data_IF_649064692587
#
_entry.id   IF_649064692587
#
_cell.length_a   1.000
_cell.length_b   1.000
_cell.length_c   1.000
_cell.angle_alpha   90.00
_cell.angle_beta   90.00
_cell.angle_gamma   90.00
#
_symmetry.space_group_name_H-M   'P 1'
#
loop_
_entity.id
_entity.type
_entity.pdbx_description
1 polymer ?
#
# COMPACT_ATOMS: atom_id res chain seq x y z
N UNK A 1 10.34 -30.85 13.08
CA UNK A 1 11.63 -30.45 12.74
C UNK A 1 12.51 -31.88 12.20
N UNK A 2 12.76 -31.64 11.22
CA UNK A 2 13.70 -33.06 10.32
C UNK A 2 14.51 -32.75 10.29
N UNK A 3 15.98 -33.45 10.75
CA UNK A 3 16.94 -33.08 10.64
C UNK A 3 17.90 -33.94 9.49
N UNK A 4 18.78 -33.11 8.86
CA UNK A 4 19.57 -34.04 7.38
C UNK A 4 20.85 -33.90 7.61
N UNK A 5 21.77 -34.97 7.24
CA UNK A 5 23.32 -35.11 7.19
C UNK A 5 23.49 -34.38 6.51
N UNK A 6 24.57 -33.65 6.30
CA UNK A 6 25.57 -32.94 5.03
C UNK A 6 26.63 -34.28 4.45
N UNK A 7 26.48 -34.85 3.67
CA UNK A 7 27.34 -35.94 3.09
C UNK A 7 28.22 -34.50 2.18
N UNK A 8 29.62 -35.56 2.13
CA UNK A 8 30.65 -35.24 1.30
C UNK A 8 30.66 -35.40 -0.23
N UNK A 9 30.37 -34.98 -1.19
CA UNK A 9 30.72 -35.53 -2.73
C UNK A 9 31.47 -35.16 -3.45
N UNK A 10 32.35 -34.08 -2.98
CA UNK A 10 33.61 -34.24 -3.82
C UNK A 10 34.70 -33.00 -2.77
N UNK A 11 35.77 -33.14 -3.23
CA UNK A 11 36.76 -32.30 -2.13
C UNK A 11 35.90 -30.86 -1.52
N UNK A 12 35.53 -30.00 -2.21
CA UNK A 12 34.59 -28.85 -1.86
C UNK A 12 33.00 -28.94 -1.79
N UNK A 13 32.36 -30.23 -2.73
CA UNK A 13 31.25 -30.13 -2.31
C UNK A 13 30.81 -30.70 -1.52
N UNK A 14 29.08 -30.17 -0.74
CA UNK A 14 28.31 -30.76 0.12
C UNK A 14 26.92 -31.03 -0.37
N UNK A 15 26.35 -32.24 -0.11
CA UNK A 15 25.31 -32.42 -0.25
C UNK A 15 24.01 -33.15 0.73
N UNK A 16 22.84 -32.67 0.58
CA UNK A 16 21.89 -33.25 1.59
C UNK A 16 20.90 -33.53 1.07
N UNK A 17 20.03 -34.34 1.60
CA UNK A 17 18.82 -35.24 0.88
C UNK A 17 17.46 -33.96 1.29
N UNK A 18 16.78 -34.27 0.01
CA UNK A 18 15.56 -33.38 -0.03
C UNK A 18 14.56 -34.26 1.20
N UNK A 19 13.62 -33.78 1.88
CA UNK A 19 12.44 -34.30 2.77
C UNK A 19 11.53 -35.20 1.60
N UNK A 20 11.29 -36.17 1.63
CA UNK A 20 10.28 -37.28 0.95
C UNK A 20 9.27 -36.67 0.51
N UNK A 21 8.65 -36.01 1.97
CA UNK A 21 7.01 -35.90 1.64
C UNK A 21 7.05 -34.08 1.05
N UNK A 22 8.10 -33.15 1.14
CA UNK A 22 8.47 -31.99 0.43
C UNK A 22 8.43 -32.04 -1.00
N UNK A 23 9.13 -33.61 -1.65
CA UNK A 23 9.72 -33.55 -3.16
C UNK A 23 8.69 -34.34 -3.74
N UNK A 24 7.89 -35.22 -3.26
CA UNK A 24 6.68 -36.02 -3.54
C UNK A 24 5.39 -34.38 -3.59
N UNK A 25 5.50 -33.73 -2.85
CA UNK A 25 4.33 -32.51 -2.63
C UNK A 25 4.89 -31.55 -3.30
N UNK A 26 6.10 -31.52 -4.15
CA UNK A 26 6.33 -30.67 -5.17
C UNK A 26 6.39 -31.33 -6.76
N UNK A 27 6.18 -32.10 -6.34
CA UNK A 27 6.54 -33.31 -7.74
C UNK A 27 7.92 -32.95 -8.30
N UNK A 28 9.15 -33.19 -7.50
CA UNK A 28 10.37 -33.32 -7.53
C UNK A 28 11.41 -34.50 -7.72
N UNK A 29 11.44 -34.59 -8.89
CA UNK A 29 12.13 -35.97 -9.52
C UNK A 29 13.56 -36.06 -9.66
N UNK A 30 13.88 -36.89 -9.57
CA UNK A 30 15.55 -37.20 -9.99
C UNK A 30 15.75 -36.74 -11.74
N UNK A 31 16.75 -35.63 -11.46
CA UNK A 31 16.93 -34.61 -12.76
C UNK A 31 17.11 -33.00 -12.25
N UNK A 32 15.24 -32.85 -11.73
CA UNK A 32 14.80 -31.72 -11.86
C UNK A 32 15.90 -30.48 -11.01
N UNK A 33 16.08 -29.28 -11.27
CA UNK A 33 16.50 -28.32 -10.75
C UNK A 33 16.19 -27.53 -9.67
N UNK A 34 16.46 -27.41 -8.60
CA UNK A 34 16.02 -26.77 -7.35
C UNK A 34 16.50 -25.79 -7.45
N UNK A 35 16.17 -24.34 -6.93
CA UNK A 35 16.86 -22.95 -6.96
C UNK A 35 17.22 -22.86 -5.29
N UNK A 36 18.36 -23.30 -5.07
CA UNK A 36 18.80 -22.56 -3.39
C UNK A 36 19.30 -21.28 -3.30
N UNK A 37 18.53 -20.49 -2.49
CA UNK A 37 18.88 -19.56 -1.54
C UNK A 37 19.56 -19.50 -0.41
N UNK A 38 20.62 -18.54 -0.41
CA UNK A 38 20.73 -18.32 1.41
C UNK A 38 20.48 -16.58 1.47
N UNK A 39 19.74 -16.68 2.45
CA UNK A 39 19.16 -15.64 3.49
C UNK A 39 20.08 -14.73 4.49
N UNK A 40 20.13 -13.55 5.11
CA UNK A 40 20.28 -13.19 5.56
C UNK A 40 20.73 -14.17 7.06
N UNK A 41 21.36 -14.17 8.05
CA UNK A 41 21.27 -15.17 9.46
C UNK A 41 21.27 -16.66 8.91
N UNK A 42 22.38 -17.28 7.81
CA UNK A 42 22.43 -18.47 7.68
C UNK A 42 21.29 -19.66 7.28
N UNK A 43 20.12 -18.88 6.88
CA UNK A 43 18.92 -19.47 6.47
C UNK A 43 18.84 -19.82 4.89
N UNK A 44 18.44 -21.28 4.47
CA UNK A 44 18.81 -21.69 3.02
C UNK A 44 17.06 -21.99 2.58
N UNK A 45 17.23 -21.39 1.61
CA UNK A 45 15.69 -21.44 1.23
C UNK A 45 15.77 -22.43 -0.27
N UNK A 46 15.21 -23.49 -0.39
CA UNK A 46 15.36 -23.83 -1.41
C UNK A 46 13.72 -24.56 -2.03
N UNK A 47 13.84 -23.92 -3.60
CA UNK A 47 12.34 -23.42 -4.01
C UNK A 47 12.55 -24.46 -5.55
N UNK A 48 11.90 -25.10 -5.77
CA UNK A 48 11.51 -25.91 -7.17
C UNK A 48 10.91 -24.96 -8.38
N UNK A 49 11.06 -25.62 -9.74
CA UNK A 49 10.73 -24.70 -10.67
C UNK A 49 9.34 -24.78 -10.33
N UNK A 50 8.36 -25.37 -10.32
CA UNK A 50 6.79 -26.11 -10.05
C UNK A 50 6.54 -24.17 -9.37
N UNK A 51 7.67 -23.47 -8.05
CA UNK A 51 6.65 -22.16 -7.29
C UNK A 51 7.42 -20.92 -8.05
N UNK A 52 7.74 -21.50 -9.84
CA UNK A 52 7.62 -20.37 -10.52
C UNK A 52 6.26 -19.64 -10.68
N UNK A 53 6.12 -18.33 -10.28
CA UNK A 53 4.74 -17.29 -9.85
C UNK A 53 4.40 -17.22 -11.44
N UNK A 54 5.41 -17.29 -12.09
CA UNK A 54 4.45 -16.62 -13.57
C UNK A 54 2.89 -17.44 -14.58
N UNK A 55 2.84 -18.36 -13.67
CA UNK A 55 1.48 -19.29 -14.13
C UNK A 55 0.74 -19.59 -13.36
N UNK A 56 0.95 -18.16 -12.02
CA UNK A 56 -0.23 -18.26 -10.99
C UNK A 56 -1.55 -18.35 -11.65
N UNK A 57 -2.88 -19.15 -11.13
CA UNK A 57 -4.27 -19.12 -11.83
C UNK A 57 -4.79 -19.00 -10.53
N UNK A 58 -6.26 -18.28 -10.41
CA UNK A 58 -7.42 -18.46 -9.46
C UNK A 58 -8.38 -18.54 -9.93
N UNK A 59 -9.72 -19.06 -10.05
CA UNK A 59 -10.98 -18.99 -9.99
C UNK A 59 -11.83 -19.16 -8.97
N UNK A 60 -12.42 -17.88 -9.21
CA UNK A 60 -13.64 -17.13 -8.49
C UNK A 60 -14.80 -17.59 -9.03
N UNK A 61 -15.55 -18.54 -8.10
CA UNK A 61 -17.36 -18.62 -8.44
C UNK A 61 -18.26 -17.65 -7.96
N UNK A 62 -19.02 -17.40 -8.90
CA UNK A 62 -19.71 -15.87 -8.90
C UNK A 62 -20.94 -16.23 -8.48
N UNK A 63 -21.33 -17.37 -7.93
CA UNK A 63 -23.15 -18.43 -7.92
C UNK A 63 -23.26 -17.13 -6.64
N UNK A 64 -22.71 -17.35 -5.54
CA UNK A 64 -23.47 -16.42 -4.31
C UNK A 64 -22.49 -15.28 -4.36
N UNK A 65 -22.08 -14.67 -5.04
CA UNK A 65 -21.28 -13.08 -4.58
C UNK A 65 -22.27 -12.07 -5.44
N UNK A 66 -22.70 -11.39 -4.72
CA UNK A 66 -22.74 -9.83 -5.43
C UNK A 66 -21.85 -9.00 -5.95
N UNK A 67 -21.94 -7.67 -6.62
CA UNK A 67 -21.18 -7.19 -7.43
C UNK A 67 -19.98 -6.74 -6.44
N UNK A 68 -20.53 -6.26 -5.51
CA UNK A 68 -19.08 -5.74 -4.27
C UNK A 68 -18.40 -6.41 -4.20
N UNK A 69 -19.27 -8.12 -3.72
CA UNK A 69 -17.91 -8.86 -3.10
C UNK A 69 -17.22 -9.42 -4.23
N UNK A 70 -18.09 -9.87 -5.60
CA UNK A 70 -16.95 -10.04 -6.11
C UNK A 70 -16.31 -8.97 -6.87
N UNK A 71 -16.21 -7.81 -7.18
CA UNK A 71 -15.10 -7.02 -6.99
C UNK A 71 -13.87 -7.17 -6.11
N UNK A 72 -14.25 -7.24 -5.07
CA UNK A 72 -13.64 -7.69 -3.71
C UNK A 72 -12.19 -9.00 -3.61
N UNK A 73 -13.16 -9.90 -4.42
CA UNK A 73 -12.66 -11.06 -4.70
C UNK A 73 -11.21 -11.01 -5.82
N UNK A 74 -12.05 -9.87 -6.99
CA UNK A 74 -10.92 -10.06 -7.87
C UNK A 74 -9.70 -8.85 -7.21
N UNK A 75 -10.28 -7.96 -6.42
CA UNK A 75 -8.83 -7.27 -5.78
C UNK A 75 -8.02 -7.96 -4.93
N UNK A 76 -8.41 -9.10 -4.61
CA UNK A 76 -7.98 -9.91 -3.10
C UNK A 76 -6.77 -10.74 -3.66
N UNK A 77 -7.33 -11.30 -5.09
CA UNK A 77 -6.75 -12.31 -5.96
C UNK A 77 -5.56 -11.69 -6.77
N UNK A 78 -5.75 -10.96 -7.24
CA UNK A 78 -4.52 -9.49 -7.47
C UNK A 78 -3.82 -9.55 -6.67
N UNK A 79 -3.80 -9.20 -5.31
CA UNK A 79 -2.96 -9.06 -4.39
C UNK A 79 -1.94 -9.92 -3.65
N UNK A 80 -2.93 -11.08 -3.86
CA UNK A 80 -2.34 -12.54 -3.96
C UNK A 80 -1.25 -13.15 -5.23
N UNK A 81 -1.18 -11.86 -5.95
CA UNK A 81 -0.32 -12.10 -6.81
C UNK A 81 -0.44 -13.29 -8.44
N UNK A 82 -2.11 -13.17 -8.30
CA UNK A 82 -2.41 -13.76 -9.12
C UNK A 82 -2.14 -13.61 -10.46
N UNK A 83 -1.54 -14.36 -11.91
CA UNK A 83 -1.86 -13.89 -12.95
C UNK A 83 -3.16 -14.09 -13.45
N UNK A 84 -3.49 -15.09 -13.44
CA UNK A 84 -4.99 -14.88 -14.35
C UNK A 84 -5.55 -15.34 -13.35
N UNK A 85 -6.95 -14.48 -13.28
CA UNK A 85 -8.04 -14.43 -12.46
C UNK A 85 -9.20 -15.07 -13.51
N UNK A 86 -9.94 -16.14 -13.05
CA UNK A 86 -11.07 -17.27 -13.82
C UNK A 86 -12.39 -16.63 -12.65
N UNK A 87 -13.33 -15.70 -13.38
CA UNK A 87 -14.58 -15.55 -12.75
C UNK A 87 -15.83 -16.36 -13.52
N UNK A 88 -16.47 -17.67 -12.63
CA UNK A 88 -16.89 -18.36 -13.48
C UNK A 88 -18.81 -18.23 -12.70
N UNK A 89 -19.57 -18.82 -13.02
CA UNK A 89 -20.88 -19.69 -12.84
C UNK A 89 -20.94 -21.06 -12.86
N UNK A 90 -21.41 -22.08 -12.04
CA UNK A 90 -21.69 -23.04 -12.36
C UNK A 90 -22.38 -23.52 -13.15
N UNK A 91 -23.92 -22.87 -13.63
CA UNK A 91 -25.34 -22.54 -14.10
C UNK A 91 -25.52 -21.21 -14.62
N UNK A 92 -26.04 -21.12 -15.66
CA UNK A 92 -26.17 -20.14 -16.76
C UNK A 92 -24.66 -18.90 -17.30
N UNK A 93 -25.35 -17.84 -17.51
CA UNK A 93 -24.41 -17.01 -17.85
C UNK A 93 -24.16 -15.94 -16.61
N UNK A 94 -23.17 -15.12 -16.63
CA UNK A 94 -22.81 -14.24 -15.70
C UNK A 94 -23.83 -12.99 -16.14
N UNK A 95 -24.01 -12.43 -14.40
CA UNK A 95 -25.26 -11.34 -14.32
C UNK A 95 -24.38 -10.37 -15.00
N UNK A 96 -25.19 -9.05 -15.46
CA UNK A 96 -24.58 -7.78 -15.85
C UNK A 96 -23.93 -7.30 -14.94
N UNK A 97 -24.55 -7.47 -13.49
CA UNK A 97 -23.80 -6.87 -12.37
C UNK A 97 -22.30 -7.68 -12.11
N UNK A 98 -22.13 -8.83 -11.76
CA UNK A 98 -20.89 -9.06 -11.95
C UNK A 98 -20.28 -8.58 -13.26
N UNK A 99 -20.43 -8.94 -14.57
CA UNK A 99 -19.85 -8.33 -15.80
C UNK A 99 -19.20 -6.53 -15.87
N UNK A 100 -19.92 -5.67 -14.99
CA UNK A 100 -19.75 -4.54 -14.51
C UNK A 100 -18.35 -4.43 -13.23
N UNK A 101 -19.05 -5.22 -12.06
CA UNK A 101 -17.90 -5.43 -11.40
C UNK A 101 -16.19 -6.07 -11.57
N UNK A 102 -16.13 -6.69 -12.69
CA UNK A 102 -15.14 -7.08 -13.34
C UNK A 102 -14.64 -5.39 -14.06
N UNK A 103 -15.31 -4.59 -15.07
CA UNK A 103 -14.99 -3.89 -15.73
C UNK A 103 -14.16 -2.66 -14.51
N UNK A 104 -14.86 -2.53 -12.97
CA UNK A 104 -14.80 -1.17 -12.21
C UNK A 104 -13.43 -2.23 -11.51
N UNK A 105 -13.25 -3.24 -10.86
CA UNK A 105 -11.80 -3.91 -10.73
C UNK A 105 -10.89 -3.60 -11.74
N UNK A 106 -11.00 -3.93 -13.15
CA UNK A 106 -10.19 -3.53 -14.24
C UNK A 106 -9.41 -2.10 -14.58
N UNK A 107 -11.14 -1.14 -13.83
CA UNK A 107 -10.25 0.63 -13.84
C UNK A 107 -9.24 0.86 -12.86
N UNK A 108 -9.73 0.08 -11.56
CA UNK A 108 -8.92 0.58 -10.36
C UNK A 108 -7.23 -0.15 -10.45
N UNK A 109 -7.62 -1.47 -11.06
CA UNK A 109 -5.74 -2.32 -10.69
C UNK A 109 -5.19 -1.62 -12.28
N UNK A 110 -3.49 -1.57 -11.90
CA UNK A 110 -2.70 -1.27 -12.67
C UNK A 110 -2.42 -2.80 -13.35
N UNK A 111 -2.07 -2.60 -14.81
CA UNK A 111 -1.86 -4.15 -15.79
C UNK A 111 -3.38 -4.73 -15.69
N UNK A 112 -4.32 -5.06 -14.85
CA UNK A 112 -5.33 -6.13 -15.31
C UNK A 112 -5.89 -5.63 -16.50
N UNK A 113 -6.01 -6.22 -17.41
CA UNK A 113 -7.25 -6.61 -18.41
C UNK A 113 -8.02 -8.20 -19.22
N UNK A 114 -9.04 -7.79 -19.28
CA UNK A 114 -10.13 -9.02 -20.06
C UNK A 114 -9.59 -9.34 -21.00
N UNK A 115 -8.65 -10.66 -20.55
CA UNK A 115 -8.24 -11.67 -22.14
C UNK A 115 -9.45 -12.71 -22.77
N UNK A 116 -10.77 -12.65 -22.21
CA UNK A 116 -11.86 -13.78 -22.67
C UNK A 116 -13.10 -13.63 -22.11
N UNK A 117 -13.78 -13.11 -22.52
CA UNK A 117 -15.35 -13.09 -22.46
C UNK A 117 -16.38 -13.74 -23.01
N UNK A 118 -16.38 -14.70 -22.45
CA UNK A 118 -18.16 -15.47 -22.65
C UNK A 118 -19.13 -15.75 -22.23
N UNK A 119 -20.65 -15.89 -22.26
CA UNK A 119 -21.82 -15.55 -21.31
C UNK A 119 -21.52 -16.42 -19.77
N UNK A 120 -20.67 -17.42 -19.86
CA UNK A 120 -20.60 -18.31 -18.54
C UNK A 120 -19.31 -18.18 -18.13
N UNK A 121 -17.99 -17.18 -18.26
CA UNK A 121 -17.01 -16.80 -18.15
C UNK A 121 -16.24 -15.81 -18.30
N UNK A 122 -15.91 -15.03 -17.58
CA UNK A 122 -14.80 -13.97 -17.91
C UNK A 122 -13.34 -14.15 -17.56
N UNK A 123 -12.34 -14.13 -18.35
CA UNK A 123 -10.45 -14.32 -17.56
C UNK A 123 -10.08 -13.16 -17.47
N UNK A 124 -9.62 -12.39 -16.89
CA UNK A 124 -8.61 -11.67 -16.35
C UNK A 124 -7.31 -12.05 -16.32
N UNK A 125 -6.07 -10.90 -16.92
CA UNK A 125 -5.17 -11.03 -16.48
C UNK A 125 -4.25 -10.17 -15.84
N UNK A 126 -3.18 -9.88 -14.77
CA UNK A 126 -2.32 -8.94 -14.68
C UNK A 126 -1.20 -9.17 -15.82
N UNK A 127 -0.57 -8.01 -16.11
CA UNK A 127 0.46 -7.73 -17.19
C UNK A 127 1.54 -6.78 -16.16
N UNK A 128 1.14 -6.48 -15.14
CA UNK A 128 2.30 -5.94 -14.40
C UNK A 128 3.81 -6.80 -14.21
N UNK A 129 4.93 -5.96 -14.75
CA UNK A 129 5.88 -6.69 -14.27
C UNK A 129 6.57 -6.40 -13.11
N UNK A 130 6.80 -7.07 -11.92
CA UNK A 130 7.40 -6.59 -10.97
C UNK A 130 8.87 -5.97 -11.06
N UNK A 131 9.58 -6.09 -12.08
CA UNK A 131 11.13 -5.42 -12.34
C UNK A 131 10.63 -4.16 -12.93
N UNK A 132 9.77 -3.27 -12.70
CA UNK A 132 9.36 -2.58 -13.21
C UNK A 132 9.79 -1.39 -11.63
N UNK A 133 9.08 -1.58 -11.14
CA UNK A 133 9.08 -1.19 -9.68
C UNK A 133 10.19 -1.14 -8.39
N UNK A 134 10.32 -0.35 -7.91
CA UNK A 134 10.97 -0.29 -6.39
C UNK A 134 9.73 -0.26 -5.48
N UNK A 135 9.59 -0.72 -4.30
CA UNK A 135 8.83 -0.49 -2.80
C UNK A 135 8.97 0.88 -2.73
N UNK A 136 10.31 1.32 -2.34
CA UNK A 136 10.43 2.57 -1.91
C UNK A 136 9.68 3.50 -2.80
N UNK A 137 10.24 3.85 -4.70
CA UNK A 137 9.80 4.59 -5.21
C UNK A 137 8.21 4.70 -5.24
N UNK A 138 7.12 3.51 -5.11
CA UNK A 138 5.85 4.06 -4.78
C UNK A 138 5.23 4.49 -3.75
N UNK A 139 6.52 3.92 -2.42
CA UNK A 139 5.75 4.38 -1.18
C UNK A 139 6.42 6.13 -1.05
N UNK A 140 7.51 6.63 -2.02
CA UNK A 140 7.11 8.10 -2.08
C UNK A 140 6.42 8.66 -3.08
N UNK A 141 6.15 7.71 -4.39
CA UNK A 141 4.72 8.02 -5.55
C UNK A 141 3.38 8.46 -4.43
N UNK A 142 2.96 7.24 -3.55
CA UNK A 142 2.10 7.13 -2.63
C UNK A 142 1.65 8.64 -1.85
N UNK A 143 3.11 9.21 -1.21
CA UNK A 143 3.07 10.14 -0.38
C UNK A 143 2.86 11.71 -1.34
N UNK A 144 3.59 11.53 -2.34
CA UNK A 144 3.37 12.36 -3.04
C UNK A 144 2.17 12.89 -3.93
N UNK A 145 1.44 11.72 -4.13
CA UNK A 145 0.16 11.74 -4.52
C UNK A 145 -0.91 12.52 -3.39
N UNK A 146 -0.42 11.64 -2.35
CA UNK A 146 -1.42 12.34 -1.06
C UNK A 146 -1.67 13.77 -0.80
N UNK A 147 -0.14 14.03 -0.50
CA UNK A 147 0.19 15.51 -0.28
C UNK A 147 -0.19 16.51 -1.28
N UNK A 148 -0.20 16.13 -2.63
CA UNK A 148 -0.97 16.76 -3.91
C UNK A 148 -2.30 17.14 -3.62
N UNK A 149 -3.08 15.97 -3.14
CA UNK A 149 -4.72 15.63 -3.26
C UNK A 149 -4.74 16.58 -1.82
N UNK A 150 -4.41 16.42 -0.90
CA UNK A 150 -4.43 17.71 0.32
C UNK A 150 -4.13 18.81 0.45
N UNK A 151 -3.21 19.39 -0.77
CA UNK A 151 -2.78 20.52 -1.09
C UNK A 151 -4.00 21.65 -2.08
N UNK A 152 -4.78 20.44 -3.15
CA UNK A 152 -6.06 20.92 -4.21
C UNK A 152 -7.06 20.75 -3.20
N UNK A 153 -7.61 19.82 -2.13
CA UNK A 153 -8.45 19.77 -1.38
C UNK A 153 -8.73 21.38 -0.23
N UNK A 154 -7.30 21.73 0.46
CA UNK A 154 -7.28 22.84 1.12
C UNK A 154 -7.62 24.44 0.55
N UNK A 155 -6.77 24.28 -0.85
CA UNK A 155 -7.24 24.85 -1.58
C UNK A 155 -8.48 25.04 -2.56
N UNK A 156 -9.36 23.88 -2.40
CA UNK A 156 -10.64 24.20 -2.55
C UNK A 156 -11.54 24.26 -1.53
N UNK A 157 -11.00 24.52 -0.64
CA UNK A 157 -11.61 24.57 0.61
C UNK A 157 -11.80 26.33 0.97
N UNK A 158 -10.48 26.58 0.54
CA UNK A 158 -10.15 28.30 0.92
C UNK A 158 -10.36 29.20 -0.41
N UNK A 159 -10.81 28.67 -1.57
CA UNK A 159 -11.41 29.41 -2.78
C UNK A 159 -12.88 29.64 -2.71
N UNK A 160 -13.73 27.93 -2.34
CA UNK A 160 -15.27 27.79 -2.63
C UNK A 160 -14.75 26.79 -4.09
N UNK A 161 -13.95 26.44 -4.77
CA UNK A 161 -13.55 25.91 -6.12
C UNK A 161 -13.95 24.01 -6.11
N UNK A 162 -15.12 23.46 -6.50
CA UNK A 162 -15.35 22.79 -6.97
C UNK A 162 -14.80 21.83 -7.78
N UNK A 163 -13.84 22.68 -8.83
CA UNK A 163 -12.90 21.95 -10.24
C UNK A 163 -11.75 21.52 -9.02
N UNK A 164 -11.00 22.25 -8.02
CA UNK A 164 -10.08 21.68 -7.15
C UNK A 164 -10.48 20.46 -6.34
N UNK A 165 -11.68 20.07 -5.72
CA UNK A 165 -11.91 19.11 -4.82
C UNK A 165 -12.33 17.87 -5.54
N UNK A 166 -12.79 18.02 -7.15
CA UNK A 166 -12.95 17.41 -8.14
C UNK A 166 -11.83 16.71 -8.29
N UNK A 167 -10.42 17.52 -8.86
CA UNK A 167 -9.63 16.83 -8.88
C UNK A 167 -8.47 16.25 -7.48
N UNK A 168 -8.82 16.63 -6.42
CA UNK A 168 -8.55 15.73 -5.46
C UNK A 168 -8.83 14.67 -5.10
N UNK A 169 -10.16 14.14 -5.30
CA UNK A 169 -11.51 13.06 -5.62
C UNK A 169 -10.84 12.41 -6.96
N UNK A 170 -10.33 12.60 -7.79
CA UNK A 170 -9.93 12.13 -9.31
C UNK A 170 -8.39 11.62 -8.42
N UNK A 171 -7.92 11.80 -8.02
CA UNK A 171 -6.55 11.62 -6.97
C UNK A 171 -6.44 10.81 -6.20
N UNK A 172 -7.16 10.26 -5.93
CA UNK A 172 -7.64 8.99 -5.04
C UNK A 172 -7.46 7.89 -5.79
N UNK A 173 -7.96 7.68 -6.52
CA UNK A 173 -8.66 6.86 -7.65
C UNK A 173 -6.71 6.29 -8.02
N UNK A 174 -6.00 7.39 -8.37
CA UNK A 174 -4.71 7.11 -8.36
C UNK A 174 -3.87 6.78 -7.25
N UNK A 175 -4.00 7.10 -5.97
CA UNK A 175 -3.22 6.94 -4.93
C UNK A 175 -4.32 5.06 -4.07
N UNK A 176 -5.34 5.00 -4.31
CA UNK A 176 -5.98 3.60 -4.33
C UNK A 176 -4.83 2.64 -5.38
N UNK A 177 -4.46 2.75 -6.80
CA UNK A 177 -3.66 1.96 -7.79
C UNK A 177 -2.68 2.29 -7.04
N UNK A 178 -1.96 2.93 -6.52
CA UNK A 178 -0.53 2.46 -6.09
C UNK A 178 -0.85 1.91 -4.99
N UNK A 179 -1.61 2.18 -4.16
CA UNK A 179 -1.65 1.52 -2.97
C UNK A 179 -1.55 -0.67 -3.19
N UNK A 180 -2.81 -0.37 -4.06
CA UNK A 180 -2.80 -1.94 -4.21
C UNK A 180 -1.98 -2.69 -5.48
N UNK A 181 -1.07 -2.38 -5.80
CA UNK A 181 -0.16 -2.22 -6.33
C UNK A 181 1.07 -2.66 -5.41
N UNK A 182 1.32 -2.12 -4.45
CA UNK A 182 2.13 -1.99 -3.53
C UNK A 182 1.77 -3.00 -2.25
N UNK A 183 0.76 -3.79 -1.96
CA UNK A 183 -0.10 -4.97 -1.46
C UNK A 183 0.35 -5.85 -2.38
N UNK A 184 0.24 -5.81 -3.90
CA UNK A 184 0.76 -7.36 -4.78
C UNK A 184 2.25 -6.99 -4.69
N UNK A 185 3.08 -6.08 -4.63
CA UNK A 185 4.31 -6.58 -5.16
C UNK A 185 4.87 -6.72 -3.46
N UNK A 186 4.19 -6.39 -2.24
CA UNK A 186 4.79 -7.25 -0.91
C UNK A 186 4.24 -8.26 -0.52
N UNK A 187 3.11 -8.80 -1.27
CA UNK A 187 2.31 -10.09 -1.18
C UNK A 187 3.35 -11.00 -1.94
N UNK A 188 3.85 -11.37 -2.93
CA UNK A 188 4.51 -11.69 -3.94
C UNK A 188 5.77 -11.60 -3.81
N UNK A 189 6.26 -10.67 -3.42
CA UNK A 189 8.37 -10.70 -2.74
C UNK A 189 7.81 -11.64 -1.24
N UNK A 190 6.89 -11.47 -0.77
CA UNK A 190 7.13 -12.49 0.55
C UNK A 190 7.24 -13.98 0.29
N UNK A 191 6.30 -14.49 -0.69
CA UNK A 191 5.65 -15.40 -1.69
C UNK A 191 7.18 -15.81 -2.11
N UNK A 192 7.85 -15.38 -3.20
CA UNK A 192 9.25 -14.94 -3.74
C UNK A 192 10.11 -14.38 -3.21
N UNK A 193 11.22 -14.91 -2.71
CA UNK A 193 12.09 -14.44 -2.52
C UNK A 193 13.44 -13.58 -3.33
N UNK A 194 13.13 -14.40 -4.54
CA UNK A 194 13.45 -13.48 -5.89
C UNK A 194 13.03 -12.10 -6.24
N UNK A 195 11.77 -11.63 -6.14
CA UNK A 195 10.93 -10.80 -6.45
C UNK A 195 11.22 -9.98 -5.32
N UNK A 196 11.47 -10.09 -4.07
CA UNK A 196 11.86 -9.22 -2.89
C UNK A 196 13.27 -8.11 -3.40
N UNK A 197 14.50 -9.07 -4.12
CA UNK A 197 15.73 -8.15 -4.42
C UNK A 197 15.35 -7.58 -5.95
N UNK A 198 14.59 -8.05 -6.90
CA UNK A 198 13.89 -7.36 -7.97
C UNK A 198 13.18 -5.52 -7.64
N UNK A 199 12.30 -5.89 -6.77
CA UNK A 199 11.96 -4.81 -5.90
C UNK A 199 12.66 -3.71 -5.02
N UNK A 200 14.05 -4.13 -4.48
CA UNK A 200 14.99 -3.21 -3.98
C UNK A 200 15.10 -3.16 -2.53
N UNK A 201 15.17 -4.99 -2.18
CA UNK A 201 15.03 -5.24 -0.80
C UNK A 201 16.08 -6.93 -0.81
N UNK A 202 16.84 -6.48 0.25
CA UNK A 202 17.88 -7.30 0.19
C UNK A 202 17.05 -8.70 1.42
N UNK A 203 16.33 -8.61 1.60
CA UNK A 203 16.19 -9.23 2.79
C UNK A 203 14.15 -9.37 2.35
N UNK A 204 13.28 -10.39 3.75
CA UNK A 204 11.98 -10.23 3.63
C UNK A 204 11.57 -9.16 4.83
N UNK A 205 12.66 -8.72 5.74
CA UNK A 205 11.92 -8.05 6.80
C UNK A 205 11.35 -7.34 7.11
N UNK A 206 11.99 -5.90 5.28
CA UNK A 206 11.18 -4.80 5.20
C UNK A 206 9.92 -4.47 4.99
N UNK A 207 9.28 -6.04 4.44
CA UNK A 207 8.11 -6.16 3.58
C UNK A 207 6.95 -5.80 4.91
N UNK A 208 7.50 -6.30 5.95
CA UNK A 208 6.64 -6.06 7.43
C UNK A 208 6.19 -4.55 7.65
N UNK A 209 7.22 -3.76 7.71
CA UNK A 209 7.22 -2.40 7.56
C UNK A 209 6.61 -1.75 6.46
N UNK A 210 6.90 -1.67 5.86
CA UNK A 210 6.66 -1.25 4.12
C UNK A 210 4.81 -1.57 4.27
N UNK A 211 4.29 -2.96 4.25
CA UNK A 211 2.86 -2.90 4.34
C UNK A 211 2.08 -2.16 5.76
N UNK A 212 2.55 -1.74 6.04
CA UNK A 212 2.00 -1.00 7.58
C UNK A 212 2.28 0.63 7.27
N UNK A 213 3.60 0.91 6.51
CA UNK A 213 3.32 2.89 5.95
C UNK A 213 2.51 2.28 4.69
N UNK A 214 2.29 1.51 3.62
CA UNK A 214 1.55 1.37 3.10
C UNK A 214 -0.55 2.03 3.10
N UNK A 215 -0.01 1.33 4.17
CA UNK A 215 -1.71 1.70 4.50
C UNK A 215 -2.26 2.94 5.51
N UNK A 216 -1.03 3.46 5.76
CA UNK A 216 -0.95 4.66 7.12
C UNK A 216 -0.81 5.14 5.59
N UNK A 217 -0.10 5.39 4.46
CA UNK A 217 -0.38 6.33 3.55
C UNK A 217 -1.39 6.47 2.35
N UNK A 218 -2.18 5.34 2.35
CA UNK A 218 -3.87 5.74 1.50
C UNK A 218 -4.52 6.08 3.23
N UNK A 219 -4.54 5.91 4.81
CA UNK A 219 -5.23 6.67 4.70
C UNK A 219 -4.89 8.07 5.09
N UNK A 220 -3.61 8.74 5.42
CA UNK A 220 -3.24 9.54 5.14
C UNK A 220 -4.18 10.68 3.40
N UNK A 221 -4.28 9.45 2.30
CA UNK A 221 -5.23 10.01 1.18
C UNK A 221 -6.46 10.36 1.76
N UNK A 222 -7.01 9.27 2.21
CA UNK A 222 -8.82 9.28 2.71
C UNK A 222 -8.80 10.21 3.33
N UNK A 223 -7.70 10.65 4.07
CA UNK A 223 -8.10 11.95 4.72
C UNK A 223 -8.17 13.09 4.27
N UNK A 224 -7.49 13.38 3.08
CA UNK A 224 -7.66 14.70 1.86
C UNK A 224 -8.66 14.07 1.03
N UNK A 225 -9.17 13.12 0.60
CA UNK A 225 -10.43 12.80 0.13
C UNK A 225 -11.82 13.51 1.07
N UNK A 226 -11.61 13.39 2.39
CA UNK A 226 -12.89 13.51 3.15
C UNK A 226 -12.82 15.22 2.84
N UNK A 227 -11.48 16.38 3.16
CA UNK A 227 -11.53 17.70 3.35
C UNK A 227 -12.22 17.60 1.70
N UNK A 228 -11.84 17.11 0.66
CA UNK A 228 -12.90 17.17 -0.62
C UNK A 228 -13.95 17.02 -0.77
N UNK A 229 -14.35 16.14 0.38
CA UNK A 229 -16.08 15.73 -0.08
C UNK A 229 -17.02 16.44 0.86
N UNK A 230 -15.93 17.65 1.82
CA UNK A 230 -16.63 18.70 3.00
C UNK A 230 -16.62 19.81 1.95
N UNK A 231 -15.78 19.63 1.18
CA UNK A 231 -16.01 21.09 -0.10
C UNK A 231 -17.02 21.04 -1.15
N UNK A 232 -17.13 19.55 -1.65
CA UNK A 232 -18.21 19.37 -2.21
C UNK A 232 -20.02 19.52 -2.02
N UNK A 233 -19.98 18.64 -0.32
CA UNK A 233 -20.90 19.01 -0.12
C UNK A 233 -21.70 20.26 0.79
N UNK A 234 -20.19 21.26 0.86
CA UNK A 234 -20.88 22.56 1.78
C UNK A 234 -21.42 23.24 0.86
N UNK A 235 -22.75 23.96 1.34
CA UNK A 235 -23.58 24.64 0.21
C UNK A 235 -22.49 25.74 -0.30
N UNK A 236 -22.95 26.04 -1.88
CA UNK A 236 -21.85 26.89 -2.29
C UNK A 236 -20.62 26.60 -2.47
N UNK A 237 -20.23 25.46 -2.06
CA UNK A 237 -18.93 24.96 -2.55
C UNK A 237 -18.21 25.54 -1.07
N UNK A 238 -18.46 26.51 -0.33
CA UNK A 238 -17.74 27.33 0.74
C UNK A 238 -18.04 26.83 2.12
N UNK A 239 -16.98 26.78 2.98
CA UNK A 239 -17.58 26.62 4.93
C UNK A 239 -17.28 28.38 5.26
N UNK A 240 -17.42 29.40 4.16
CA UNK A 240 -17.61 30.85 4.44
C UNK A 240 -16.62 31.17 6.32
N UNK A 241 -14.89 30.37 6.14
CA UNK A 241 -14.34 30.57 6.97
C UNK A 241 -13.66 31.74 6.89
N UNK A 242 -13.33 32.65 8.02
CA UNK A 242 -12.23 33.89 8.13
C UNK A 242 -11.09 33.59 7.61
N UNK A 243 -10.54 34.91 6.77
CA UNK A 243 -9.16 34.53 6.22
C UNK A 243 -8.36 34.80 7.47
N UNK A 244 -7.94 34.86 8.38
CA UNK A 244 -7.32 34.39 9.50
C UNK A 244 -7.28 32.91 10.18
N UNK A 245 -8.69 32.07 9.89
CA UNK A 245 -8.86 30.47 10.28
C UNK A 245 -8.01 30.10 9.50
N UNK A 246 -8.44 30.73 8.00
CA UNK A 246 -7.73 30.04 7.07
C UNK A 246 -6.64 29.87 6.88
N UNK A 247 -5.62 30.96 7.02
CA UNK A 247 -4.31 30.73 7.06
C UNK A 247 -3.75 30.01 8.15
N UNK A 248 -4.53 29.80 8.89
CA UNK A 248 -3.65 29.06 10.45
C UNK A 248 -4.23 27.51 9.85
N UNK A 249 -5.86 27.22 9.04
CA UNK A 249 -5.56 25.84 8.29
C UNK A 249 -4.13 25.48 7.42
N UNK A 250 -3.99 26.38 6.42
CA UNK A 250 -2.57 26.12 5.79
C UNK A 250 -1.39 26.43 5.99
N UNK A 251 -1.31 27.18 7.45
CA UNK A 251 0.25 26.77 7.65
C UNK A 251 -0.04 25.51 8.50
N UNK A 252 -1.26 24.88 9.29
CA UNK A 252 -1.26 23.79 9.67
C UNK A 252 -1.05 22.53 8.44
N UNK A 253 -1.37 22.71 7.61
CA UNK A 253 -1.52 21.87 6.33
C UNK A 253 0.06 21.96 5.91
N UNK A 254 0.61 23.02 6.01
CA UNK A 254 2.02 23.53 5.63
C UNK A 254 3.17 22.04 6.37
N UNK A 255 2.75 22.30 7.91
CA UNK A 255 3.75 21.34 8.87
C UNK A 255 3.28 19.83 8.70
N UNK A 256 2.14 19.73 8.44
CA UNK A 256 1.50 18.46 7.88
C UNK A 256 2.95 17.45 6.74
N UNK A 257 2.23 18.50 6.15
CA UNK A 257 2.84 17.75 4.58
C UNK A 257 4.91 17.68 4.52
N UNK A 258 5.60 18.56 5.79
CA UNK A 258 6.64 18.60 6.30
C UNK A 258 6.79 17.38 7.12
N UNK A 259 5.61 16.76 8.14
CA UNK A 259 6.29 15.77 8.92
C UNK A 259 6.22 14.32 7.94
N UNK A 260 4.75 14.46 7.44
CA UNK A 260 4.34 13.22 6.39
C UNK A 260 6.08 13.11 5.34
N UNK A 261 6.44 13.94 4.77
CA UNK A 261 7.38 13.96 3.68
C UNK A 261 8.90 13.31 4.49
N UNK A 262 8.92 13.95 5.65
CA UNK A 262 10.37 13.24 6.80
C UNK A 262 9.89 12.08 7.28
N UNK A 263 8.66 11.42 7.56
CA UNK A 263 8.14 10.43 7.83
C UNK A 263 8.72 8.84 6.82
N UNK A 264 8.16 9.78 5.78
CA UNK A 264 8.66 8.44 4.27
C UNK A 264 10.18 8.45 4.42
N UNK A 265 10.95 9.39 4.35
CA UNK A 265 12.49 9.66 4.10
C UNK A 265 13.06 8.44 5.12
N UNK A 266 12.41 9.11 6.12
CA UNK A 266 13.07 7.89 7.50
C UNK A 266 12.99 6.52 7.03
N UNK A 267 11.60 6.31 6.58
CA UNK A 267 11.03 4.68 6.12
C UNK A 267 12.40 4.20 4.90
N UNK A 268 12.67 5.32 3.98
CA UNK A 268 13.19 4.59 2.66
C UNK A 268 14.65 5.11 2.81
N UNK A 269 15.27 5.87 3.45
CA UNK A 269 16.63 6.02 3.78
C UNK A 269 16.77 4.95 4.84
N UNK A 270 16.30 4.73 5.69
CA UNK A 270 16.48 4.08 6.91
C UNK A 270 17.09 4.91 7.97
N UNK A 271 17.09 6.40 7.75
CA UNK A 271 17.47 7.10 8.82
C UNK A 271 17.03 7.44 10.16
N UNK A 272 17.49 6.92 11.26
CA UNK A 272 17.37 6.97 12.40
C UNK A 272 16.80 8.63 13.08
N UNK A 273 17.77 9.28 12.30
CA UNK A 273 18.08 10.68 13.40
C UNK A 273 16.47 11.32 12.25
N UNK A 274 16.30 10.84 11.13
CA UNK A 274 14.88 11.22 10.60
C UNK A 274 13.44 11.38 11.45
N UNK A 275 13.66 10.21 12.29
CA UNK A 275 12.84 9.68 13.19
C UNK A 275 12.36 10.88 14.59
N UNK A 276 13.72 11.15 14.46
CA UNK A 276 13.79 12.03 15.89
C UNK A 276 13.47 13.31 15.18
N UNK A 277 14.13 13.90 14.12
CA UNK A 277 13.48 14.76 13.42
C UNK A 277 11.84 14.84 13.65
N UNK A 278 11.09 14.00 13.15
CA UNK A 278 9.73 13.33 12.99
C UNK A 278 8.53 13.47 14.07
N UNK A 279 9.76 13.12 15.59
CA UNK A 279 9.15 13.17 16.63
C UNK A 279 8.84 14.43 17.08
N UNK A 280 9.98 15.59 16.75
CA UNK A 280 10.05 17.13 16.91
C UNK A 280 8.94 17.95 16.42
N UNK A 281 8.77 17.50 15.21
CA UNK A 281 7.91 18.06 14.31
C UNK A 281 6.55 17.58 14.78
N UNK A 282 6.07 16.58 15.18
CA UNK A 282 4.57 16.64 15.64
C UNK A 282 4.63 16.79 16.72
N UNK A 283 5.46 17.13 18.20
CA UNK A 283 5.17 17.84 18.88
C UNK A 283 4.83 19.15 18.95
N UNK A 284 5.46 19.96 17.71
CA UNK A 284 5.02 21.35 17.39
C UNK A 284 3.76 21.78 16.85
N UNK A 285 3.18 20.46 16.53
CA UNK A 285 1.85 20.46 16.24
C UNK A 285 0.84 20.02 16.51
N UNK A 286 1.08 19.09 17.66
CA UNK A 286 -0.11 18.31 18.29
C UNK A 286 -1.29 19.16 19.34
N UNK A 287 -0.95 20.19 19.40
CA UNK A 287 -1.73 21.18 19.96
C UNK A 287 -2.74 22.28 18.96
N UNK A 288 -2.33 21.76 17.75
CA UNK A 288 -2.72 23.03 16.87
C UNK A 288 -4.41 23.10 16.04
N UNK A 289 -4.95 21.65 16.29
CA UNK A 289 -6.20 21.29 16.01
C UNK A 289 -7.42 22.29 17.03
N UNK A 290 -6.79 21.80 18.18
CA UNK A 290 -7.48 22.41 19.70
C UNK A 290 -7.06 24.11 19.30
N UNK A 291 -6.20 24.86 19.17
CA UNK A 291 -6.15 25.81 19.35
C UNK A 291 -6.56 26.44 18.10
N UNK A 292 -6.34 25.86 16.83
CA UNK A 292 -7.38 26.59 16.22
C UNK A 292 -9.10 26.77 16.47
N UNK A 293 -9.41 25.66 17.23
CA UNK A 293 -11.35 25.21 17.15
C UNK A 293 -11.20 26.57 18.24
N UNK A 294 -10.44 26.49 19.68
CA UNK A 294 -10.46 27.19 20.73
C UNK A 294 -10.75 29.09 19.98
N UNK A 295 -10.20 29.73 19.21
CA UNK A 295 -10.02 30.62 18.40
C UNK A 295 -11.21 30.85 17.48
N UNK A 296 -11.81 29.71 17.70
CA UNK A 296 -13.48 30.06 16.08
C UNK A 296 -14.02 30.80 16.61
N UNK A 297 -14.76 31.90 15.88
CA UNK A 297 -16.02 32.68 16.15
C UNK A 297 -17.30 31.75 16.61
N UNK A 298 -18.04 32.40 17.31
CA UNK A 298 -19.38 31.83 16.86
C UNK A 298 -20.09 31.73 15.70
N UNK A 299 -20.55 30.37 15.31
CA UNK A 299 -20.72 30.21 14.12
C UNK A 299 -21.92 28.97 13.85
N UNK A 300 -22.46 28.81 13.29
CA UNK A 300 -23.69 27.48 12.83
C UNK A 300 -22.82 26.30 13.24
N UNK A 301 -23.47 25.30 14.00
CA UNK A 301 -23.43 24.16 14.17
C UNK A 301 -22.78 22.94 13.20
N UNK A 302 -22.96 23.21 11.62
CA UNK A 302 -22.66 22.61 10.56
C UNK A 302 -21.20 22.86 10.15
N UNK A 303 -21.03 24.46 9.84
CA UNK A 303 -20.35 24.72 9.69
C UNK A 303 -18.86 24.56 10.69
N UNK A 304 -18.93 24.35 11.97
CA UNK A 304 -18.22 24.60 12.95
C UNK A 304 -17.78 22.80 12.79
N UNK A 305 -18.29 21.84 12.55
CA UNK A 305 -18.48 20.18 12.41
C UNK A 305 -17.46 19.97 11.26
N UNK A 306 -17.67 20.91 9.79
CA UNK A 306 -16.88 20.64 9.11
C UNK A 306 -15.59 21.55 9.22
N UNK A 307 -15.11 22.73 9.88
CA UNK A 307 -14.13 22.73 9.70
C UNK A 307 -13.66 21.88 11.17
N UNK A 308 -14.06 21.31 11.90
CA UNK A 308 -12.97 20.49 13.06
C UNK A 308 -13.02 19.22 12.07
N UNK A 309 -14.11 18.97 11.35
CA UNK A 309 -13.39 17.21 10.30
C UNK A 309 -12.67 18.09 9.90
N UNK A 310 -12.34 18.79 8.92
CA UNK A 310 -10.71 19.40 8.22
C UNK A 310 -9.40 19.31 9.33
N UNK A 311 -9.73 19.89 10.31
CA UNK A 311 -8.64 19.84 10.92
C UNK A 311 -8.28 18.87 11.56
N UNK A 312 -8.98 17.91 11.95
CA UNK A 312 -9.13 16.60 12.79
C UNK A 312 -8.67 15.59 11.68
N UNK A 313 -8.87 15.61 9.82
CA UNK A 313 -8.28 14.99 9.33
C UNK A 313 -6.87 15.61 8.58
N UNK A 314 -6.37 16.36 9.19
CA UNK A 314 -4.86 16.75 8.97
C UNK A 314 -4.37 16.24 10.55
N UNK A 315 -5.15 16.36 11.55
CA UNK A 315 -4.21 16.01 12.45
C UNK A 315 -3.66 14.38 12.43
N UNK A 316 -4.52 13.76 12.08
CA UNK A 316 -4.77 12.36 11.65
C UNK A 316 -3.81 12.18 10.85
N UNK A 317 -3.50 12.49 9.97
CA UNK A 317 -2.72 12.70 8.66
C UNK A 317 -1.31 13.04 9.67
N UNK A 318 -0.81 13.36 10.30
CA UNK A 318 0.47 14.10 11.51
C UNK A 318 0.40 12.88 12.20
N UNK A 319 -0.46 11.92 12.68
CA UNK A 319 -0.36 10.73 13.22
C UNK A 319 0.10 9.88 12.56
N UNK A 320 -0.07 9.35 11.50
CA UNK A 320 -0.31 8.55 10.37
C UNK A 320 1.30 8.52 10.31
N UNK A 321 1.91 9.99 9.85
CA UNK A 321 3.29 9.94 9.55
C UNK A 321 4.05 9.56 11.16
N UNK A 322 3.54 10.16 12.27
CA UNK A 322 4.34 9.82 13.32
C UNK A 322 4.58 8.13 13.70
N UNK A 323 3.38 7.25 13.11
CA UNK A 323 3.40 6.14 13.24
C UNK A 323 4.28 5.77 12.09
N UNK A 324 4.52 6.38 10.69
CA UNK A 324 5.54 5.83 10.11
C UNK A 324 7.25 6.24 10.58
N UNK A 325 7.55 6.98 11.23
CA UNK A 325 8.61 7.48 11.63
C UNK A 325 8.87 6.17 12.95
N UNK A 326 8.07 5.86 13.72
CA UNK A 326 8.00 4.25 14.34
C UNK A 326 8.85 3.40 13.60
N UNK A 327 7.76 3.57 12.83
CA UNK A 327 8.29 1.75 11.59
C UNK A 327 9.19 2.07 11.20
N UNK A 328 9.91 3.04 10.96
CA UNK A 328 11.43 3.34 9.98
C UNK A 328 12.40 2.95 11.58
N UNK A 329 11.83 3.83 12.66
CA UNK A 329 12.92 3.10 13.57
C UNK A 329 13.14 1.93 13.75
N UNK A 330 12.26 0.94 13.68
CA UNK A 330 12.49 -0.39 13.73
C UNK A 330 13.37 -1.24 12.56
N UNK A 331 13.16 -0.80 11.59
CA UNK A 331 13.90 -0.66 10.03
C UNK A 331 15.76 -0.40 10.29
N UNK A 332 15.71 1.23 10.69
CA UNK A 332 16.87 1.81 11.01
C UNK A 332 17.57 1.39 11.88
N UNK A 333 16.93 0.77 13.35
CA UNK A 333 17.70 0.03 14.32
C UNK A 333 18.23 -1.13 13.98
N UNK A 334 17.48 -2.30 13.02
CA UNK A 334 17.96 -3.03 12.74
C UNK A 334 19.19 -3.99 11.96
N UNK A 335 19.99 -2.68 11.48
CA UNK A 335 20.88 -2.60 10.69
C UNK A 335 22.16 -1.94 12.00
N UNK A 336 23.16 -1.75 11.57
CA UNK A 336 24.50 -1.41 12.20
C UNK A 336 24.63 0.09 11.90
N UNK A 337 24.99 0.81 12.88
CA UNK A 337 24.27 2.60 12.95
C UNK A 337 25.43 3.06 14.01
N UNK A 338 25.47 4.65 13.86
CA UNK A 338 26.34 5.09 14.75
C UNK A 338 25.18 5.47 16.57
N UNK A 339 23.99 4.53 16.13
CA UNK A 339 22.61 4.24 16.69
C UNK A 339 23.23 2.89 17.93
N UNK A 340 22.90 1.83 17.51
CA UNK A 340 23.26 0.21 17.47
C UNK A 340 24.38 -0.10 16.99
N UNK A 341 24.98 -1.03 17.98
CA UNK A 341 25.96 -2.13 17.47
C UNK A 341 25.65 -3.81 17.59
N UNK A 342 25.02 -4.38 17.15
CA UNK A 342 24.23 -5.91 16.67
C UNK A 342 25.30 -6.81 16.77
N UNK A 343 25.56 -7.31 17.95
CA UNK A 343 26.61 -8.62 17.92
C UNK A 343 25.89 -10.27 17.46
#
# INVERSE_FOLDING_TARGET
>A
METRKVQRLGPSTLAMTLPAEWAKEHNVEKGDEVTIRTSGKGTLTVLPESVNTEDSKATIRADSLNAEALERAIVAQYVLGRRVIHIEKSEGALDSDHINAVYKAETQLMGLGVIEETPERIAIRCSVDAEDFTLDNLLERLENTGSTMRGEAIKALAHGNPDLAQRALNRERQANKIFVLLLRLIFTSYQNPNLARAVGLDSGFPLIGYRSVAKNLELTADNAEDIANIVMDAEGHTIDVDQSTMRRIREFTDHVDEITTTAVRAVVERDYDLTIECRELFREISDRERDILNDLPEMENQKLLQIREVLVSLQQTAQYAMRNAEIASNLALNEESDHVTID
#
